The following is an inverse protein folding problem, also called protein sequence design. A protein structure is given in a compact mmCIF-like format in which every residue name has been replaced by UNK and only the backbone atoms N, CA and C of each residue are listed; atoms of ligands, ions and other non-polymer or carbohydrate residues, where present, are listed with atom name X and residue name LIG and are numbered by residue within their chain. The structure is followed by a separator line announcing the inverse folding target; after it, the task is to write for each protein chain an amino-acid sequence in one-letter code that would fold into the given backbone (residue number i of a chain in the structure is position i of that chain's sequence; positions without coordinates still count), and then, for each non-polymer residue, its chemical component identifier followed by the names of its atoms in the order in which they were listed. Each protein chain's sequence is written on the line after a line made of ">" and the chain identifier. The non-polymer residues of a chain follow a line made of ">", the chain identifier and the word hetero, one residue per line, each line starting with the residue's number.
data_IF_869465185767
#
_entry.id   IF_869465185767
#
_cell.length_a   1.000
_cell.length_b   1.000
_cell.length_c   1.000
_cell.angle_alpha   90.00
_cell.angle_beta   90.00
_cell.angle_gamma   90.00
#
_symmetry.space_group_name_H-M   'P 1'
#
loop_
_entity.id
_entity.type
_entity.pdbx_description
1 polymer ?
#
# COMPACT_ATOMS: atom_id res chain seq x y z
N UNK A 1 4.39 10.38 -17.54
CA UNK A 1 3.25 9.34 -16.32
C UNK A 1 2.14 8.77 -17.38
N UNK A 2 2.29 7.60 -17.26
CA UNK A 2 0.86 7.16 -17.97
C UNK A 2 -0.33 6.97 -17.24
N UNK A 3 -1.45 6.98 -17.80
CA UNK A 3 -2.91 7.89 -17.53
C UNK A 3 -3.22 6.48 -16.43
N UNK A 4 -4.34 7.27 -15.32
CA UNK A 4 -4.86 5.96 -14.14
C UNK A 4 -5.64 4.82 -14.97
N UNK A 5 -6.08 5.01 -15.82
CA UNK A 5 -6.69 3.86 -16.54
C UNK A 5 -5.87 2.49 -17.10
N UNK A 6 -4.77 2.97 -17.27
CA UNK A 6 -3.45 1.68 -17.49
C UNK A 6 -2.81 0.89 -16.16
N UNK A 7 -3.56 1.44 -15.17
CA UNK A 7 -3.31 0.54 -13.99
C UNK A 7 -4.63 -0.34 -13.40
N UNK A 8 -5.57 0.52 -13.65
CA UNK A 8 -7.09 0.07 -13.01
C UNK A 8 -7.53 -1.26 -13.91
N UNK A 9 -7.20 -1.44 -15.33
CA UNK A 9 -7.41 -2.51 -16.43
C UNK A 9 -6.50 -3.84 -15.74
N UNK A 10 -5.60 -3.79 -15.81
CA UNK A 10 -4.46 -4.91 -15.69
C UNK A 10 -5.08 -6.32 -14.65
N UNK A 11 -4.78 -7.54 -14.70
CA UNK A 11 -4.60 -8.14 -13.81
C UNK A 11 -3.96 -8.00 -13.02
N UNK A 12 -3.74 -8.49 -11.49
CA UNK A 12 -2.96 -8.04 -10.58
C UNK A 12 -1.36 -8.63 -11.53
N UNK A 13 -1.33 -9.55 -11.98
CA UNK A 13 -0.59 -10.82 -12.88
C UNK A 13 0.33 -9.86 -13.78
N UNK A 14 -0.51 -9.30 -14.51
CA UNK A 14 0.00 -8.28 -15.71
C UNK A 14 0.34 -6.98 -14.98
N UNK A 15 -0.44 -6.44 -14.09
CA UNK A 15 0.51 -5.41 -13.47
C UNK A 15 2.09 -5.36 -12.76
N UNK A 16 1.55 -6.56 -12.47
CA UNK A 16 2.80 -7.51 -11.58
C UNK A 16 4.07 -6.95 -12.89
N UNK A 17 3.70 -7.69 -13.81
CA UNK A 17 4.94 -7.66 -15.01
C UNK A 17 5.56 -6.62 -15.56
N UNK A 18 4.21 -5.80 -15.60
CA UNK A 18 4.36 -4.27 -16.01
C UNK A 18 5.27 -3.52 -15.06
N UNK A 19 4.84 -3.73 -13.60
CA UNK A 19 6.05 -2.80 -12.99
C UNK A 19 7.31 -3.29 -12.60
N UNK A 20 7.68 -4.82 -12.98
CA UNK A 20 8.86 -5.81 -13.03
C UNK A 20 9.55 -4.73 -14.49
N UNK A 21 9.22 -4.91 -15.43
CA UNK A 21 9.29 -4.29 -16.65
C UNK A 21 9.74 -3.07 -16.45
N UNK A 22 8.79 -1.82 -15.97
CA UNK A 22 8.99 -0.55 -16.03
C UNK A 22 10.36 -0.14 -14.86
N UNK A 23 10.42 -0.76 -13.67
CA UNK A 23 12.05 -0.47 -12.47
C UNK A 23 12.50 -1.78 -13.04
N UNK A 24 12.80 -2.11 -13.76
CA UNK A 24 13.99 -3.45 -14.22
C UNK A 24 15.11 -3.20 -13.32
N UNK A 25 16.12 -1.64 -13.94
CA UNK A 25 16.96 -1.62 -13.66
C UNK A 25 17.60 -0.96 -12.01
N UNK A 26 16.38 -0.95 -10.94
CA UNK A 26 16.42 -0.94 -9.66
C UNK A 26 15.28 -1.46 -9.26
N UNK A 27 14.86 -2.86 -9.46
CA UNK A 27 13.79 -3.89 -8.48
C UNK A 27 14.42 -4.56 -8.41
N UNK A 28 13.98 -5.36 -7.21
CA UNK A 28 14.46 -6.66 -6.37
C UNK A 28 12.62 -6.99 -6.44
N UNK A 29 13.21 -8.36 -7.01
CA UNK A 29 11.55 -8.90 -6.99
C UNK A 29 11.33 -10.11 -6.61
N UNK A 30 10.22 -10.58 -5.65
CA UNK A 30 9.81 -11.59 -4.97
C UNK A 30 8.68 -12.08 -5.69
N UNK A 31 8.87 -13.13 -6.39
CA UNK A 31 7.92 -12.99 -7.88
C UNK A 31 6.36 -13.56 -6.72
N UNK A 32 5.21 -13.11 -7.44
CA UNK A 32 4.05 -12.92 -7.24
C UNK A 32 3.81 -12.99 -5.60
N UNK A 33 4.84 -11.73 -4.79
CA UNK A 33 4.76 -11.87 -3.68
C UNK A 33 4.96 -10.13 -3.45
N UNK A 34 6.21 -9.60 -3.68
CA UNK A 34 6.40 -7.95 -4.03
C UNK A 34 7.24 -8.05 -5.08
N UNK A 35 7.14 -6.51 -5.13
CA UNK A 35 8.54 -5.73 -5.94
C UNK A 35 9.03 -4.30 -4.78
N UNK A 36 10.17 -4.61 -4.79
CA UNK A 36 10.36 -3.33 -4.24
C UNK A 36 11.43 -2.80 -5.31
N UNK A 37 11.68 -1.45 -5.45
CA UNK A 37 12.01 -0.54 -6.09
C UNK A 37 13.10 0.31 -5.06
N UNK A 38 14.49 0.55 -5.87
CA UNK A 38 15.07 1.07 -4.70
C UNK A 38 14.99 2.68 -4.91
N UNK A 39 14.93 3.40 -4.35
CA UNK A 39 15.35 4.45 -4.38
C UNK A 39 16.72 5.13 -3.49
N UNK A 40 16.69 6.21 -3.30
CA UNK A 40 17.74 7.50 -2.80
C UNK A 40 17.03 8.49 -1.70
N UNK A 41 16.03 8.48 -1.85
CA UNK A 41 14.66 8.98 -0.18
C UNK A 41 14.31 8.58 0.59
N UNK A 42 15.09 8.72 1.68
CA UNK A 42 14.72 7.79 3.05
C UNK A 42 13.16 8.04 3.60
N UNK A 43 12.39 7.41 2.45
CA UNK A 43 11.29 6.91 2.47
C UNK A 43 10.73 6.25 1.53
N UNK A 44 10.16 5.32 2.08
CA UNK A 44 9.17 4.67 1.43
C UNK A 44 7.50 4.30 1.30
N UNK A 45 7.31 4.59 -0.62
CA UNK A 45 6.13 3.93 -0.40
C UNK A 45 5.18 2.63 -0.47
N UNK A 46 4.50 2.70 -0.16
CA UNK A 46 3.38 1.13 -0.17
C UNK A 46 2.13 1.46 -1.31
N UNK A 47 1.58 0.27 -1.92
CA UNK A 47 1.03 0.20 -2.28
C UNK A 47 0.60 -1.46 -2.64
N UNK A 48 -1.16 -1.98 -2.74
CA UNK A 48 -1.13 -3.21 -3.12
C UNK A 48 -1.50 -3.39 -4.48
N UNK A 49 -1.24 -4.86 -5.05
CA UNK A 49 -1.56 -4.75 -6.69
C UNK A 49 -3.03 -5.66 -6.81
N UNK A 50 -3.77 -6.33 -5.87
CA UNK A 50 -4.70 -7.15 -5.95
C UNK A 50 -6.00 -6.00 -6.23
N UNK A 51 -7.20 -6.66 -6.20
CA UNK A 51 -8.13 -6.52 -5.71
C UNK A 51 -9.49 -7.37 -5.25
N UNK A 52 -10.31 -7.18 -4.80
CA UNK A 52 -11.78 -7.72 -4.67
C UNK A 52 -12.15 -8.51 -5.94
N UNK A 53 -12.61 -7.29 -6.60
CA UNK A 53 -13.27 -7.71 -7.64
C UNK A 53 -12.36 -8.83 -9.03
N UNK A 54 -13.26 -9.87 -9.25
CA UNK A 54 -13.04 -11.28 -10.03
C UNK A 54 -12.68 -10.88 -11.13
N UNK A 55 -13.42 -10.24 -11.96
CA UNK A 55 -12.96 -9.60 -13.42
C UNK A 55 -12.50 -8.37 -13.36
N UNK A 56 -11.39 -8.13 -14.19
CA UNK A 56 -10.82 -7.37 -14.83
C UNK A 56 -11.71 -6.29 -15.30
N UNK A 57 -11.53 -5.04 -15.58
CA UNK A 57 -12.04 -3.36 -15.76
C UNK A 57 -12.29 -3.19 -17.17
N UNK A 58 -13.39 -4.08 -17.87
CA UNK A 58 -13.41 -4.14 -19.14
C UNK A 58 -13.74 -2.58 -19.92
N UNK A 59 -14.85 -1.69 -18.72
CA UNK A 59 -15.47 -0.48 -19.41
C UNK A 59 -15.25 0.82 -17.78
N UNK A 60 -14.71 1.68 -18.33
CA UNK A 60 -14.57 2.81 -17.45
C UNK A 60 -15.78 3.88 -17.44
N UNK A 61 -16.86 4.11 -16.93
CA UNK A 61 -17.65 5.23 -17.19
C UNK A 61 -16.46 6.44 -15.94
N UNK A 62 -17.21 7.66 -16.86
CA UNK A 62 -17.02 9.02 -16.70
C UNK A 62 -18.29 9.94 -16.63
N UNK A 63 -18.04 10.44 -14.89
CA UNK A 63 -19.14 11.94 -15.37
C UNK A 63 -18.53 13.10 -16.29
N UNK A 64 -19.68 13.95 -16.21
CA UNK A 64 -19.79 15.17 -17.32
C UNK A 64 -18.43 15.55 -17.28
N UNK A 65 -17.23 16.14 -16.11
CA UNK A 65 -16.15 16.58 -15.99
C UNK A 65 -14.85 15.57 -15.87
N UNK A 66 -15.28 14.28 -15.98
CA UNK A 66 -14.13 13.07 -15.68
C UNK A 66 -13.46 12.80 -14.58
N UNK A 67 -14.36 13.59 -13.78
CA UNK A 67 -13.32 13.47 -12.36
C UNK A 67 -13.68 12.00 -10.92
N UNK A 68 -14.78 11.46 -11.97
CA UNK A 68 -15.51 10.06 -11.22
C UNK A 68 -15.65 9.17 -11.95
N UNK A 69 -14.47 8.33 -12.10
CA UNK A 69 -14.46 7.09 -12.49
C UNK A 69 -15.16 6.01 -11.58
N UNK A 70 -15.60 4.94 -12.29
CA UNK A 70 -17.01 3.43 -12.01
C UNK A 70 -16.25 3.06 -12.90
N UNK A 71 -16.73 1.35 -12.69
CA UNK A 71 -17.00 0.66 -13.64
C UNK A 71 -18.06 -0.71 -13.57
N UNK A 72 -18.69 -1.01 -14.06
CA UNK A 72 -20.11 -1.71 -13.82
C UNK A 72 -19.01 -3.68 -13.50
N UNK A 73 -17.84 -3.73 -13.64
CA UNK A 73 -16.86 -4.85 -12.70
C UNK A 73 -16.62 -4.51 -11.34
N UNK A 74 -17.10 -3.04 -11.00
CA UNK A 74 -16.23 -2.69 -9.99
C UNK A 74 -14.79 -1.87 -10.34
N UNK A 75 -14.46 -0.99 -10.34
CA UNK A 75 -13.31 -0.11 -10.26
C UNK A 75 -12.49 -0.47 -9.62
N UNK A 76 -11.98 -1.29 -9.29
CA UNK A 76 -10.45 -1.60 -8.13
C UNK A 76 -9.90 -0.26 -7.74
N UNK A 77 -10.33 1.04 -7.59
CA UNK A 77 -9.47 1.71 -6.89
C UNK A 77 -8.65 1.02 -5.53
N UNK A 78 -9.06 0.69 -4.75
CA UNK A 78 -8.58 -0.29 -3.59
C UNK A 78 -7.80 -1.00 -4.27
N UNK A 79 -6.43 -1.59 -4.60
CA UNK A 79 -5.53 0.35 -4.12
C UNK A 79 -5.10 -0.11 -5.59
N UNK A 80 -5.78 0.14 -6.60
CA UNK A 80 -4.97 0.63 -8.23
C UNK A 80 -4.72 2.51 -7.62
N UNK A 81 -5.02 3.12 -7.40
CA UNK A 81 -5.03 4.46 -6.63
C UNK A 81 -3.92 4.78 -6.22
N UNK A 82 -3.27 3.61 -5.43
CA UNK A 82 -2.01 3.41 -4.57
C UNK A 82 -0.86 3.06 -5.50
N UNK A 83 -1.11 2.42 -6.40
CA UNK A 83 -0.53 2.11 -6.98
C UNK A 83 -0.03 3.11 -8.54
N UNK A 84 -0.99 3.68 -8.65
CA UNK A 84 -0.54 4.80 -9.55
C UNK A 84 -0.19 6.10 -8.89
N UNK A 85 -0.30 6.30 -7.63
CA UNK A 85 0.06 7.10 -7.02
C UNK A 85 1.68 7.41 -6.31
N UNK A 86 1.87 5.66 -6.31
CA UNK A 86 3.10 5.58 -5.59
C UNK A 86 4.07 5.69 -7.92
N UNK A 87 3.72 5.39 -8.57
CA UNK A 87 4.25 5.33 -10.09
C UNK A 87 4.34 7.06 -10.43
N UNK A 88 2.95 7.80 -10.01
CA UNK A 88 3.64 9.44 -10.12
C UNK A 88 4.52 10.14 -9.32
N UNK A 89 4.28 9.80 -8.01
CA UNK A 89 5.09 10.51 -6.85
C UNK A 89 6.72 10.03 -7.50
N UNK A 90 6.64 8.66 -7.90
CA UNK A 90 8.53 8.16 -8.17
C UNK A 90 8.67 9.17 -9.79
N UNK A 91 7.90 9.16 -10.72
CA UNK A 91 8.17 9.97 -11.74
C UNK A 91 8.86 11.33 -11.09
N UNK A 92 8.07 12.29 -10.54
CA UNK A 92 7.60 13.91 -10.01
C UNK A 92 8.99 14.00 -9.41
N UNK A 93 9.17 12.57 -8.33
CA UNK A 93 10.36 13.36 -7.32
C UNK A 93 11.69 13.99 -8.03
N UNK A 94 12.65 14.50 -7.02
CA UNK A 94 13.58 14.86 -7.37
C UNK A 94 14.74 13.69 -7.14
N UNK A 95 14.44 13.57 -5.97
CA UNK A 95 15.10 12.29 -5.35
C UNK A 95 14.10 11.11 -5.11
N UNK A 96 14.35 10.28 -5.55
CA UNK A 96 13.62 8.95 -6.11
C UNK A 96 13.20 8.05 -4.43
N UNK A 97 12.01 8.38 -3.91
CA UNK A 97 11.67 7.25 -2.28
C UNK A 97 12.12 5.88 -3.35
N UNK A 98 11.43 4.55 -2.17
CA UNK A 98 11.84 3.47 -2.48
C UNK A 98 10.10 3.31 -2.52
N UNK A 99 10.34 2.24 -3.32
CA UNK A 99 8.68 1.73 -3.57
C UNK A 99 8.15 0.31 -2.59
N UNK A 100 7.64 -0.16 -2.96
CA UNK A 100 7.11 -1.70 -2.21
C UNK A 100 5.40 -1.33 -2.92
N UNK A 101 5.37 -2.43 -3.76
CA UNK A 101 4.11 -2.99 -4.71
C UNK A 101 4.20 -4.00 -4.15
N UNK A 102 3.10 -5.10 -3.27
CA UNK A 102 2.53 -6.12 -2.52
C UNK A 102 1.48 -6.93 -3.17
N UNK A 103 1.66 -7.98 -2.84
CA UNK A 103 0.65 -9.08 -3.97
C UNK A 103 -0.33 -9.50 -2.55
N UNK A 104 -1.52 -9.68 -3.21
CA UNK A 104 -2.59 -10.36 -2.14
C UNK A 104 -2.52 -9.77 -0.60
N UNK A 105 -2.82 -8.43 -0.64
CA UNK A 105 -3.15 -7.92 0.43
C UNK A 105 -4.69 -8.25 0.95
N UNK A 106 -5.78 -7.91 0.46
CA UNK A 106 -7.12 -8.35 0.30
C UNK A 106 -6.98 -9.97 0.68
N UNK A 107 -6.21 -10.71 0.94
CA UNK A 107 -6.81 -12.10 1.29
C UNK A 107 -5.41 -12.27 2.56
N UNK A 108 -4.91 -11.14 3.34
CA UNK A 108 -3.99 -11.35 4.17
C UNK A 108 -3.08 -10.74 4.22
N UNK A 109 -1.92 -9.92 3.40
CA UNK A 109 -1.31 -8.78 3.45
C UNK A 109 -0.39 -10.32 3.37
N UNK A 110 -0.34 -11.32 2.36
CA UNK A 110 0.48 -12.10 2.10
C UNK A 110 1.80 -11.76 1.58
N UNK A 111 2.30 -10.53 0.89
CA UNK A 111 3.30 -9.72 -0.09
C UNK A 111 3.73 -9.47 1.11
N UNK A 112 3.14 -8.37 2.18
CA UNK A 112 3.90 -8.09 3.20
C UNK A 112 4.47 -8.99 4.05
N UNK A 113 3.96 -10.02 4.82
CA UNK A 113 4.49 -11.31 5.18
C UNK A 113 5.61 -11.56 4.50
N UNK A 114 6.06 -11.96 3.42
CA UNK A 114 6.59 -12.29 2.66
C UNK A 114 8.15 -11.44 2.73
N UNK A 115 7.74 -9.95 2.32
CA UNK A 115 9.05 -8.96 2.57
C UNK A 115 9.45 -9.09 4.13
N UNK A 116 8.43 -9.60 4.71
CA UNK A 116 8.82 -9.04 5.93
C UNK A 116 10.26 -10.16 6.70
N UNK A 117 9.84 -11.62 6.36
CA UNK A 117 10.43 -12.69 6.50
C UNK A 117 11.59 -12.78 5.70
N UNK A 118 11.75 -12.32 4.45
CA UNK A 118 13.02 -11.94 3.71
C UNK A 118 13.79 -10.75 4.56
N UNK A 119 13.09 -10.19 4.64
CA UNK A 119 13.93 -8.95 5.52
C UNK A 119 14.66 -9.75 6.98
N UNK A 120 13.92 -10.41 7.46
CA UNK A 120 14.37 -11.03 9.05
C UNK A 120 15.74 -12.16 8.28
N UNK A 121 15.56 -12.84 7.03
CA UNK A 121 16.67 -13.43 6.72
C UNK A 121 17.69 -12.48 6.06
N UNK A 122 17.46 -11.31 6.42
CA UNK A 122 18.88 -10.62 5.21
C UNK A 122 18.91 -10.52 4.00
N UNK A 123 17.65 -10.74 3.43
CA UNK A 123 17.63 -11.05 2.13
C UNK A 123 16.87 -10.10 1.28
N UNK A 124 16.35 -8.83 2.06
CA UNK A 124 16.32 -7.76 1.21
C UNK A 124 17.27 -6.39 0.59
N UNK A 125 17.09 -5.97 0.01
CA UNK A 125 18.03 -4.70 -1.08
C UNK A 125 18.43 -3.92 0.76
N UNK A 126 20.02 -3.63 0.69
CA UNK A 126 20.81 -2.83 1.64
C UNK A 126 20.39 -1.21 1.66
N UNK A 127 20.17 -0.82 2.69
CA UNK A 127 19.45 0.95 2.93
C UNK A 127 18.41 1.14 3.25
N UNK A 128 17.53 -0.51 3.30
CA UNK A 128 16.12 -0.04 4.48
C UNK A 128 16.16 0.37 5.91
N UNK A 129 17.58 0.37 6.28
CA UNK A 129 17.80 0.84 7.11
C UNK A 129 18.11 1.92 7.79
N UNK A 130 18.01 2.69 6.41
CA UNK A 130 18.48 4.42 6.30
C UNK A 130 17.01 5.37 6.23
N UNK A 131 16.06 4.33 6.26
CA UNK A 131 14.50 5.17 5.95
C UNK A 131 14.19 5.76 7.71
N UNK A 132 13.42 6.48 6.82
CA UNK A 132 12.98 7.56 7.88
C UNK A 132 11.61 7.52 8.13
N UNK A 133 10.66 7.29 7.21
CA UNK A 133 9.08 7.03 7.30
C UNK A 133 8.88 6.38 6.48
N UNK A 134 7.77 5.44 6.73
CA UNK A 134 6.96 4.45 5.67
C UNK A 134 5.25 5.54 5.34
N UNK A 135 5.26 5.63 3.73
CA UNK A 135 3.14 5.74 3.86
C UNK A 135 3.11 4.59 2.66
N UNK A 136 2.39 4.37 3.01
CA UNK A 136 0.45 3.88 2.27
C UNK A 136 0.58 4.13 1.09
N UNK A 137 -1.14 4.72 0.31
CA UNK A 137 -1.73 5.02 -0.25
C UNK A 137 -2.53 3.88 -0.37
N UNK A 138 -3.48 3.24 0.39
CA UNK A 138 -4.36 2.48 0.70
C UNK A 138 -5.73 2.94 1.41
N UNK A 139 -6.27 4.27 1.63
CA UNK A 139 -7.13 4.11 2.57
C UNK A 139 -8.15 4.94 1.39
N UNK A 140 -9.62 4.68 1.67
CA UNK A 140 -10.37 5.55 1.11
C UNK A 140 -10.82 6.56 1.57
N UNK A 141 -10.94 7.88 1.16
CA UNK A 141 -12.09 8.94 0.97
C UNK A 141 -10.77 10.30 0.94
N UNK A 142 -10.56 11.09 1.15
CA UNK A 142 -9.79 12.19 1.00
C UNK A 142 -8.95 13.17 1.63
N UNK A 143 -8.84 12.56 3.08
CA UNK A 143 -7.59 13.19 3.66
C UNK A 143 -7.30 12.33 4.81
N UNK A 144 -7.71 11.35 5.02
CA UNK A 144 -7.87 9.99 6.49
C UNK A 144 -6.20 10.13 6.40
N UNK A 145 -5.38 9.76 7.35
CA UNK A 145 -4.22 9.05 8.23
C UNK A 145 -4.62 8.29 8.86
N UNK A 146 -4.29 6.39 9.07
CA UNK A 146 -4.47 6.06 9.58
C UNK A 146 -2.74 5.29 10.46
N UNK A 147 -2.59 4.96 11.59
CA UNK A 147 -1.13 5.06 12.03
C UNK A 147 -1.04 3.00 12.54
N UNK A 148 -2.43 2.57 12.57
CA UNK A 148 -2.87 1.10 13.13
C UNK A 148 -2.20 1.43 14.39
N UNK A 149 -1.63 0.61 14.57
CA UNK A 149 -0.61 0.28 16.41
C UNK A 149 0.39 1.09 16.20
N UNK A 150 0.81 1.85 15.69
CA UNK A 150 2.39 2.73 15.56
C UNK A 150 1.65 4.35 16.66
N UNK A 151 2.49 4.69 17.64
CA UNK A 151 2.02 4.96 18.63
C UNK A 151 2.98 6.35 18.57
N UNK A 152 3.20 7.11 17.42
CA UNK A 152 4.36 8.68 17.24
C UNK A 152 3.98 9.50 17.49
N UNK A 153 3.18 10.18 18.27
CA UNK A 153 2.82 12.38 18.50
C UNK A 153 3.62 12.85 17.59
N UNK A 154 5.05 12.76 17.33
CA UNK A 154 5.62 13.57 16.46
C UNK A 154 5.32 13.44 15.15
N UNK A 155 5.71 12.05 14.43
CA UNK A 155 5.49 11.89 13.15
C UNK A 155 3.37 12.14 13.02
N UNK A 156 2.74 11.71 13.92
CA UNK A 156 1.46 12.41 13.34
C UNK A 156 0.94 13.85 13.38
N UNK A 157 1.92 14.84 14.34
CA UNK A 157 1.85 15.73 14.08
C UNK A 157 2.21 16.40 12.81
N UNK A 158 3.48 15.27 12.54
CA UNK A 158 4.23 15.78 11.38
C UNK A 158 2.61 15.67 10.05
N UNK A 159 2.45 14.60 9.82
CA UNK A 159 1.61 13.91 8.99
C UNK A 159 0.11 15.06 8.75
N UNK A 160 -0.05 15.70 10.26
CA UNK A 160 -1.47 16.24 10.44
C UNK A 160 -1.18 17.75 9.50
N UNK A 161 0.13 17.83 9.67
CA UNK A 161 0.83 19.52 9.56
C UNK A 161 0.71 19.34 8.06
N UNK A 162 0.57 18.27 7.41
CA UNK A 162 0.55 17.92 5.74
C UNK A 162 -0.97 18.09 4.90
N UNK A 163 -1.99 18.12 5.81
CA UNK A 163 -3.95 18.46 6.06
C UNK A 163 -4.26 17.29 6.01
N UNK A 164 -4.03 16.21 6.29
CA UNK A 164 -4.40 15.24 6.77
C UNK A 164 -5.04 15.02 7.99
N UNK A 165 -5.73 14.23 8.04
CA UNK A 165 -6.52 13.41 9.27
C UNK A 165 -6.52 12.34 10.02
N UNK A 166 -6.71 12.66 11.83
CA UNK A 166 -6.27 10.97 12.43
C UNK A 166 -7.60 9.97 11.77
N UNK A 167 -7.76 9.06 11.61
CA UNK A 167 -8.52 8.52 11.69
C UNK A 167 -8.37 6.70 12.20
N UNK A 168 -9.26 6.20 12.49
CA UNK A 168 -9.39 4.36 12.63
C UNK A 168 -9.03 3.88 11.92
N UNK A 169 -8.26 2.86 11.45
CA UNK A 169 -8.20 1.66 10.60
C UNK A 169 -8.05 0.13 11.21
N UNK A 170 -8.29 -1.13 10.66
CA UNK A 170 -8.27 -2.47 10.93
C UNK A 170 -6.66 -2.94 11.16
N UNK A 171 -6.72 -2.93 9.31
CA UNK A 171 -5.06 -3.57 9.00
C UNK A 171 -5.01 -3.55 7.76
N UNK A 172 -3.83 -3.35 7.19
CA UNK A 172 -3.43 -3.25 6.06
C UNK A 172 -1.39 -3.65 6.13
N UNK A 173 -1.05 -3.83 5.18
CA UNK A 173 0.44 -4.02 4.64
C UNK A 173 1.64 -3.23 5.78
N UNK A 174 1.22 -1.79 6.11
CA UNK A 174 2.25 -1.33 7.00
C UNK A 174 2.00 -1.83 8.23
N UNK A 175 0.85 -2.68 8.85
CA UNK A 175 0.56 -3.30 10.04
C UNK A 175 1.62 -4.15 10.29
N UNK A 176 2.23 -5.21 9.46
CA UNK A 176 3.40 -6.20 9.10
C UNK A 176 4.97 -4.99 8.75
N UNK A 177 5.39 -4.49 7.90
CA UNK A 177 6.19 -3.69 7.49
C UNK A 177 6.98 -2.47 8.73
N UNK A 178 5.61 -1.90 9.02
CA UNK A 178 6.45 -0.67 9.96
C UNK A 178 6.75 -1.73 11.67
N UNK A 179 6.38 -1.86 11.87
CA UNK A 179 7.10 -2.83 13.50
C UNK A 179 8.05 -4.02 12.61
N UNK A 180 8.39 -4.37 11.50
CA UNK A 180 9.71 -5.20 10.95
C UNK A 180 10.83 -3.90 10.81
N UNK A 181 10.28 -3.33 10.07
CA UNK A 181 12.03 -2.11 9.58
C UNK A 181 11.73 -1.15 11.33
N UNK A 182 11.16 -1.53 12.12
CA UNK A 182 11.57 -0.13 13.16
C UNK A 182 10.77 1.09 12.69
N UNK A 183 10.29 1.59 11.99
CA UNK A 183 9.95 2.69 11.20
C UNK A 183 8.66 2.94 10.76
N UNK A 184 8.06 4.24 11.71
CA UNK A 184 6.48 4.77 11.68
C UNK A 184 6.02 4.73 10.45
N UNK A 185 5.16 4.27 10.25
CA UNK A 185 4.21 4.24 9.04
C UNK A 185 2.52 5.18 9.39
N UNK A 186 2.32 5.62 7.83
CA UNK A 186 0.50 5.83 7.74
C UNK A 186 0.36 5.31 6.73
N UNK A 187 -1.15 5.48 6.74
CA UNK A 187 -2.03 4.60 5.33
C UNK A 187 -2.26 5.92 4.75
N UNK A 188 -2.57 6.68 3.93
CA UNK A 188 -2.97 7.82 3.84
C UNK A 188 -4.52 7.36 2.50
N UNK A 189 -5.15 8.44 2.53
CA UNK A 189 -6.56 8.34 1.42
C UNK A 189 -5.73 8.28 0.18
N UNK A 190 -6.15 7.70 -0.90
CA UNK A 190 -6.16 7.49 -2.63
C UNK A 190 -7.35 7.90 -3.29
N UNK A 191 -8.20 8.59 -2.79
CA UNK A 191 -9.14 9.00 -3.13
C UNK A 191 -10.45 7.83 -3.89
N UNK A 192 -10.11 6.68 -3.51
CA UNK A 192 -11.45 5.77 -3.62
C UNK A 192 -12.47 6.03 -2.88
N UNK A 193 -14.07 5.50 -2.34
CA UNK A 193 -14.93 5.12 -2.14
C UNK A 193 -15.56 4.16 -2.30
N UNK A 194 -15.98 3.72 -1.54
CA UNK A 194 -16.95 2.47 -1.23
C UNK A 194 -16.22 1.20 -1.64
N UNK A 195 -14.95 1.06 -1.24
CA UNK A 195 -14.35 0.03 -1.05
C UNK A 195 -15.19 -1.53 -1.33
N UNK A 196 -14.56 -2.56 -2.04
CA UNK A 196 -15.46 -3.56 -1.71
C UNK A 196 -16.39 -4.21 -2.35
N UNK A 197 -17.04 -3.24 -3.23
CA UNK A 197 -18.61 -2.89 -3.49
C UNK A 197 -18.30 -3.10 -4.99
N UNK A 198 -19.57 -3.19 -5.63
CA UNK A 198 -20.06 -2.66 -7.14
C UNK A 198 -19.79 -1.19 -7.66
N UNK A 199 -20.25 -0.36 -6.44
CA UNK A 199 -20.24 0.84 -6.33
C UNK A 199 -19.54 1.79 -5.98
N UNK A 200 -18.30 1.00 -6.31
CA UNK A 200 -16.74 1.91 -6.22
C UNK A 200 -16.44 2.52 -6.74
N UNK A 201 -15.87 3.91 -6.29
CA UNK A 201 -15.91 5.07 -7.51
C UNK A 201 -14.50 5.45 -6.96
N UNK A 202 -14.03 6.27 -7.98
CA UNK A 202 -12.64 7.10 -7.80
C UNK A 202 -12.81 8.40 -8.09
N UNK A 203 -12.20 9.34 -7.14
CA UNK A 203 -12.02 10.74 -7.56
C UNK A 203 -10.74 11.09 -7.64
N UNK A 204 -10.81 11.73 -8.63
CA UNK A 204 -9.42 12.19 -9.36
C UNK A 204 -8.90 13.17 -8.57
N UNK A 205 -9.75 14.10 -8.53
CA UNK A 205 -9.42 15.84 -7.52
C UNK A 205 -8.81 14.82 -6.51
N UNK A 206 -8.95 14.32 -5.97
CA UNK A 206 -8.70 13.93 -4.47
C UNK A 206 -7.28 13.12 -4.28
N UNK A 207 -7.23 11.55 -5.31
CA UNK A 207 -6.05 10.91 -5.83
C UNK A 207 -5.37 12.43 -6.15
N UNK A 208 -5.11 13.05 -7.28
CA UNK A 208 -4.32 14.06 -7.57
C UNK A 208 -3.90 14.59 -6.04
N UNK A 209 -5.11 15.24 -5.70
CA UNK A 209 -4.51 16.29 -4.26
C UNK A 209 -3.51 15.23 -3.16
N UNK A 210 -3.66 13.58 -3.15
CA UNK A 210 -2.88 13.14 -2.29
C UNK A 210 -1.63 12.66 -2.63
N UNK A 211 -1.23 12.80 -4.40
CA UNK A 211 0.27 12.54 -4.65
C UNK A 211 0.87 13.91 -4.76
N UNK A 212 0.36 15.33 -4.76
CA UNK A 212 1.00 16.38 -4.37
C UNK A 212 1.34 16.18 -3.04
N UNK A 213 0.58 15.98 -1.62
CA UNK A 213 1.01 15.85 -0.65
C UNK A 213 1.82 15.33 -0.61
N UNK A 214 2.21 14.30 -1.08
CA UNK A 214 3.27 13.19 -0.86
C UNK A 214 4.44 13.11 -1.38
N UNK A 215 4.27 13.92 -2.83
CA UNK A 215 5.69 14.47 -2.76
C UNK A 215 6.31 15.68 -2.65
N UNK A 216 5.20 16.57 -1.28
CA UNK A 216 5.98 17.38 -0.63
C UNK A 216 6.86 16.31 1.24
N UNK A 217 5.84 15.48 1.12
CA UNK A 217 6.37 14.64 2.13
C UNK A 217 8.08 13.77 1.17
N UNK A 218 8.54 13.22 0.39
CA UNK A 218 9.60 12.66 -0.13
C UNK A 218 10.09 14.17 0.01
N UNK A 219 10.00 15.03 -0.74
CA UNK A 219 10.83 16.25 -0.85
C UNK A 219 11.52 16.70 0.95
N UNK A 220 10.64 16.72 1.62
CA UNK A 220 11.07 17.09 3.41
C UNK A 220 12.18 15.96 3.59
N UNK A 221 11.17 14.70 3.70
CA UNK A 221 12.47 13.43 3.85
C UNK A 221 13.98 13.40 3.42
N UNK A 222 14.27 14.02 2.12
CA UNK A 222 15.42 13.97 1.31
C UNK A 222 16.26 15.40 1.89
N UNK A 223 15.73 16.36 2.65
CA UNK A 223 16.33 16.74 3.90
C UNK A 223 16.77 16.61 4.41
N UNK A 224 18.53 17.08 4.74
CA UNK A 224 19.23 16.31 5.74
C UNK A 224 18.71 15.80 6.98
N UNK A 225 18.22 17.18 7.60
CA UNK A 225 17.75 17.50 8.81
C UNK A 225 16.76 16.90 9.22
N UNK A 226 15.96 16.34 8.20
CA UNK A 226 14.62 15.43 8.51
C UNK A 226 15.01 14.41 9.61
N UNK A 227 13.83 14.93 10.51
CA UNK A 227 13.97 13.50 12.10
C UNK A 227 13.92 11.90 10.72
N UNK A 228 14.13 11.10 11.57
CA UNK A 228 13.62 9.73 11.90
C UNK A 228 12.47 9.01 12.46
N UNK A 229 11.30 8.98 12.30
CA UNK A 229 10.23 8.50 13.23
C UNK A 229 10.24 6.70 13.29
N UNK A 230 10.38 6.55 14.64
CA UNK A 230 10.67 5.47 15.17
C UNK A 230 9.05 4.70 14.58
N UNK A 231 8.95 3.58 14.81
CA UNK A 231 7.89 2.71 14.95
C UNK A 231 7.49 2.56 16.73
N UNK A 232 6.64 3.10 16.92
CA UNK A 232 6.34 2.46 18.63
C UNK A 232 5.15 2.02 19.05
N UNK A 233 5.10 0.60 19.07
CA UNK A 233 3.68 -0.33 19.76
C UNK A 233 3.08 0.61 20.56
N UNK A 234 1.41 0.71 20.57
CA UNK A 234 0.35 1.54 21.05
C UNK A 234 0.65 0.46 22.35
N UNK A 235 0.61 0.84 23.49
CA UNK A 235 0.45 0.05 24.71
C UNK A 235 -1.47 0.37 25.10
N UNK A 236 -1.48 -0.79 24.94
CA UNK A 236 -2.87 -0.73 25.51
C UNK A 236 -2.71 -1.10 26.86
N UNK A 237 -2.85 0.04 27.66
CA UNK A 237 -3.68 -0.45 29.54
C UNK A 237 -4.52 -0.80 29.76
N UNK A 238 -4.60 -1.93 29.91
CA UNK A 238 -6.01 -2.50 30.50
C UNK A 238 -5.88 -1.72 32.09
N UNK A 239 -6.59 -1.45 31.90
CA UNK A 239 -6.63 -0.04 33.54
C UNK A 239 -7.27 -1.83 34.30
N UNK A 240 -6.55 -2.02 34.80
CA UNK A 240 -7.01 -3.38 36.12
C UNK A 240 -8.30 -2.29 36.71
N UNK A 241 -9.21 -3.10 36.81
CA UNK A 241 -10.64 -2.37 37.66
C UNK A 241 -11.20 -3.76 37.82
N UNK A 242 -11.22 -4.04 38.63
CA UNK A 242 -12.35 -5.10 39.93
C UNK A 242 -13.78 -5.15 39.16
N UNK A 243 -14.10 -6.00 39.03
CA UNK A 243 -15.91 -6.81 38.77
C UNK A 243 -16.84 -5.75 39.27
N UNK A 244 -17.13 -5.90 38.05
CA UNK A 244 -18.86 -4.85 37.81
C UNK A 244 -18.97 -3.96 36.92
N UNK A 245 -20.05 -4.88 36.14
CA UNK A 245 -20.76 -4.26 35.23
C UNK A 245 -20.58 -3.81 33.43
N UNK A 246 -21.07 -4.40 32.98
CA UNK A 246 -21.67 -4.10 31.44
C UNK A 246 -21.26 -2.93 30.83
N UNK A 247 -20.51 -3.03 30.26
CA UNK A 247 -20.11 -1.21 29.42
C UNK A 247 -19.36 -1.96 28.02
N UNK A 248 -19.90 -2.83 27.15
CA UNK A 248 -19.44 -2.59 25.77
C UNK A 248 -19.03 -1.86 25.31
N UNK A 249 -17.97 -1.10 25.09
CA UNK A 249 -17.74 -0.26 23.89
C UNK A 249 -17.41 -0.70 22.96
N UNK A 250 -18.47 -0.84 21.90
CA UNK A 250 -18.75 -1.25 20.47
C UNK A 250 -17.93 -0.44 19.81
N UNK A 251 -17.02 -1.35 19.24
CA UNK A 251 -15.87 -0.76 18.00
C UNK A 251 -17.34 -1.04 17.04
N UNK A 252 -17.54 -0.38 16.02
CA UNK A 252 -17.91 0.28 14.91
C UNK A 252 -17.34 -1.10 14.00
N UNK A 253 -17.34 -2.59 14.41
CA UNK A 253 -17.54 -3.28 12.97
C UNK A 253 -18.05 -2.68 12.12
N UNK A 254 -17.65 -2.08 11.06
CA UNK A 254 -18.63 -1.66 9.30
C UNK A 254 -17.65 -2.90 8.90
N UNK A 255 -18.39 -4.18 9.10
CA UNK A 255 -17.53 -5.14 8.10
C UNK A 255 -18.29 -6.24 8.43
N UNK A 256 -19.60 -6.66 8.00
CA UNK A 256 -20.44 -7.83 8.16
C UNK A 256 -19.61 -9.07 7.33
N UNK A 257 -18.71 -9.61 8.10
CA UNK A 257 -17.90 -10.76 7.43
C UNK A 257 -18.98 -11.93 7.67
N UNK A 258 -19.82 -12.39 7.67
CA UNK A 258 -20.41 -13.48 7.98
C UNK A 258 -20.43 -14.48 6.59
N UNK A 259 -19.41 -15.56 6.74
CA UNK A 259 -19.57 -16.39 5.87
C UNK A 259 -17.54 -16.99 5.23
N UNK A 260 -17.11 -17.35 5.91
CA UNK A 260 -16.55 -18.28 5.23
C UNK A 260 -15.66 -19.20 6.71
N UNK A 261 -15.88 -20.00 6.25
CA UNK A 261 -15.43 -21.46 7.73
C UNK A 261 -13.90 -21.48 7.58
N UNK A 262 -13.13 -21.37 8.18
CA UNK A 262 -11.62 -21.66 8.82
C UNK A 262 -11.21 -22.98 7.83
N UNK A 263 -11.06 -22.97 6.70
CA UNK A 263 -10.26 -23.85 6.35
C UNK A 263 -8.82 -23.57 6.28
N UNK A 264 -8.25 -24.40 7.05
CA UNK A 264 -7.01 -24.52 7.26
C UNK A 264 -6.01 -25.19 6.05
N UNK A 265 -5.61 -24.28 5.43
CA UNK A 265 -4.65 -24.54 4.33
C UNK A 265 -3.99 -25.51 4.45
N UNK A 266 -3.56 -26.52 3.92
CA UNK A 266 -2.53 -27.39 3.90
C UNK A 266 -0.89 -26.85 4.00
N UNK A 267 0.14 -27.28 4.84
CA UNK A 267 1.52 -26.63 4.77
C UNK A 267 1.88 -27.40 3.01
N UNK A 268 2.27 -26.40 2.27
CA UNK A 268 2.99 -27.42 1.40
C UNK A 268 3.92 -26.98 1.28
N UNK A 269 4.68 -27.72 1.80
CA UNK A 269 6.30 -27.02 1.79
C UNK A 269 6.60 -26.72 0.62
N UNK A 270 7.14 -25.42 0.65
CA UNK A 270 7.79 -24.65 -0.53
C UNK A 270 9.38 -24.81 -0.96
N UNK A 271 9.80 -25.60 -1.89
CA UNK A 271 10.55 -25.64 -2.11
C UNK A 271 11.31 -23.94 -3.01
N UNK A 272 11.86 -23.35 -2.04
CA UNK A 272 12.24 -22.47 -2.54
C UNK A 272 13.25 -22.25 -3.61
N UNK A 273 12.94 -22.01 -4.79
CA UNK A 273 13.90 -22.09 -5.96
C UNK A 273 14.42 -20.50 -6.10
N UNK A 274 15.85 -20.51 -5.43
CA UNK A 274 16.71 -19.67 -6.02
C UNK A 274 16.78 -18.67 -7.10
N UNK A 275 15.52 -19.18 -8.48
CA UNK A 275 15.95 -18.85 -9.76
C UNK A 275 16.13 -17.10 -9.56
N UNK A 276 16.97 -16.47 -10.46
CA UNK A 276 16.96 -15.53 -10.97
C UNK A 276 15.77 -15.23 -11.77
N UNK A 277 14.67 -14.52 -11.56
CA UNK A 277 13.84 -14.26 -12.97
C UNK A 277 14.25 -14.24 -14.32
N UNK A 278 13.92 -15.42 -14.91
CA UNK A 278 14.70 -15.90 -16.32
C UNK A 278 13.41 -14.77 -17.49
N UNK A 279 14.35 -13.65 -17.90
CA UNK A 279 13.63 -12.63 -18.25
C UNK A 279 12.93 -13.17 -19.80
N UNK A 280 13.25 -14.72 -20.28
CA UNK A 280 12.56 -15.08 -21.36
C UNK A 280 11.40 -15.29 -21.22
N UNK A 281 10.75 -15.77 -19.65
CA UNK A 281 9.46 -16.21 -19.30
C UNK A 281 8.41 -14.59 -19.41
N UNK A 282 8.90 -13.76 -19.79
CA UNK A 282 7.77 -12.49 -20.17
C UNK A 282 7.57 -12.76 -21.36
N UNK A 283 6.71 -12.87 -22.09
CA UNK A 283 5.68 -13.10 -23.14
C UNK A 283 6.68 -11.63 -23.94
N UNK A 284 6.77 -11.93 -25.35
CA UNK A 284 7.47 -10.84 -26.02
C UNK A 284 6.68 -10.11 -26.80
N UNK A 285 5.67 -9.75 -26.73
CA UNK A 285 4.73 -8.85 -26.58
C UNK A 285 4.78 -8.08 -25.94
N UNK A 286 5.45 -7.75 -24.55
CA UNK A 286 5.53 -7.18 -23.36
C UNK A 286 7.10 -6.53 -23.49
N UNK A 287 8.20 -6.79 -24.22
CA UNK A 287 9.32 -6.74 -24.33
C UNK A 287 9.84 -5.21 -25.03
N UNK A 288 8.96 -5.06 -25.74
CA UNK A 288 9.29 -4.17 -27.17
C UNK A 288 8.65 -2.67 -27.18
N UNK A 289 7.92 -2.15 -26.26
CA UNK A 289 7.06 -0.97 -25.81
C UNK A 289 7.43 -0.35 -24.75
#
# INVERSE_FOLDING_TARGET
>A
MKPLEDYLRPTQKELFSKLCAMYRDRAVICKNKYIIVRGEAPVMLLAHLDTVHKEPVKHICKNGNGNILMSPQGIGGDDRCGVYALTAVYEQSQVKPWLLFTCDEEIGCVGAEAFCSRHEAGKTPKGLDELKLLVEIDRKGRNDAVYYDCDNPEFEAYITSKGFETQCGSLSDISYVAPELGVAAVNLSSGYYNAHTQHEYINRKHLNATVKKVLEIVADAAQPDFPKYEYVERKFYRRGGGFGGWGGYRYWDDWDYRGLGSAKAPAEEDDFDEGEVDMDSIPEDIRDE
#
